data_IF_271407668936
#
_entry.id   IF_271407668936
#
_cell.length_a   1.000
_cell.length_b   1.000
_cell.length_c   1.000
_cell.angle_alpha   90.00
_cell.angle_beta   90.00
_cell.angle_gamma   90.00
#
_symmetry.space_group_name_H-M   'P 1'
#
loop_
_entity.id
_entity.type
_entity.pdbx_description
1 polymer ?
#
# COMPACT_ATOMS: atom_id res chain seq x y z
N UNK A 1 27.03 -6.91 -26.90
CA UNK A 1 26.70 -6.86 -25.88
C UNK A 1 25.57 -5.47 -25.39
N UNK A 2 27.00 -4.47 -24.90
CA UNK A 2 26.48 -3.32 -24.56
C UNK A 2 25.14 -2.93 -25.35
N UNK A 3 24.62 -3.03 -26.42
CA UNK A 3 23.61 -2.44 -27.50
C UNK A 3 22.38 -3.28 -27.16
N UNK A 4 22.32 -4.79 -27.02
CA UNK A 4 21.61 -5.29 -26.31
C UNK A 4 21.03 -5.20 -24.57
N UNK A 5 21.76 -5.33 -23.80
CA UNK A 5 21.60 -4.78 -22.48
C UNK A 5 20.86 -3.45 -22.30
N UNK A 6 21.59 -2.53 -23.56
CA UNK A 6 20.45 -1.03 -23.43
C UNK A 6 19.41 -1.20 -23.88
N UNK A 7 18.84 -2.22 -24.57
CA UNK A 7 17.36 -2.41 -25.26
C UNK A 7 16.78 -3.13 -24.32
N UNK A 8 17.23 -3.84 -23.47
CA UNK A 8 16.81 -4.65 -22.88
C UNK A 8 15.88 -4.05 -21.73
N UNK A 9 17.00 -2.93 -20.79
CA UNK A 9 16.61 -1.87 -20.07
C UNK A 9 16.05 -0.85 -20.55
N UNK A 10 15.84 -0.87 -21.53
CA UNK A 10 15.08 0.26 -22.29
C UNK A 10 13.52 -0.32 -22.32
N UNK A 11 13.50 -1.64 -22.73
CA UNK A 11 11.99 -1.91 -22.69
C UNK A 11 11.62 -2.86 -21.36
N UNK A 12 13.06 -2.93 -20.34
CA UNK A 12 12.45 -2.82 -18.53
C UNK A 12 11.81 -1.90 -18.30
N UNK A 13 12.36 -0.52 -18.90
CA UNK A 13 11.55 1.03 -18.51
C UNK A 13 10.73 1.20 -19.02
N UNK A 14 10.57 0.64 -20.49
CA UNK A 14 9.54 1.16 -21.24
C UNK A 14 9.85 2.55 -21.83
N UNK A 15 10.88 2.88 -22.53
CA UNK A 15 11.48 3.85 -23.14
C UNK A 15 12.29 3.20 -24.37
N UNK A 16 11.80 2.41 -24.82
CA UNK A 16 12.41 2.08 -26.37
C UNK A 16 12.05 3.17 -27.09
N UNK A 17 11.17 3.72 -27.39
CA UNK A 17 10.57 4.47 -28.17
C UNK A 17 11.62 5.96 -28.04
N UNK A 18 11.75 6.30 -26.54
CA UNK A 18 12.31 7.15 -26.38
C UNK A 18 13.70 7.45 -26.37
N UNK A 19 14.82 6.43 -26.83
CA UNK A 19 16.21 5.83 -26.63
C UNK A 19 17.13 7.02 -27.09
N UNK A 20 16.56 7.36 -27.91
CA UNK A 20 17.20 9.03 -28.82
C UNK A 20 16.77 10.29 -27.78
N UNK A 21 15.64 10.20 -26.86
CA UNK A 21 15.41 11.38 -26.39
C UNK A 21 16.29 11.84 -25.50
N UNK A 22 16.24 12.88 -25.42
CA UNK A 22 16.98 13.95 -24.16
C UNK A 22 16.60 13.48 -22.57
N UNK A 23 17.12 13.24 -21.93
CA UNK A 23 16.77 12.69 -20.48
C UNK A 23 16.22 13.85 -19.73
N UNK A 24 16.36 15.18 -20.08
CA UNK A 24 15.73 16.47 -19.77
C UNK A 24 14.36 15.95 -20.41
N UNK A 25 14.07 15.87 -21.45
CA UNK A 25 12.66 15.73 -21.93
C UNK A 25 11.46 14.93 -21.51
N UNK A 26 12.21 14.01 -20.85
CA UNK A 26 11.45 13.01 -20.07
C UNK A 26 10.93 13.39 -18.74
N UNK A 27 9.47 12.48 -18.74
CA UNK A 27 8.60 12.99 -18.06
C UNK A 27 8.97 12.60 -16.30
N UNK A 28 8.51 13.22 -14.82
CA UNK A 28 9.07 12.37 -13.36
C UNK A 28 9.04 10.77 -13.63
N UNK A 29 8.15 10.58 -14.05
CA UNK A 29 7.71 8.60 -13.80
C UNK A 29 8.58 8.24 -15.03
N UNK A 30 9.10 8.54 -16.17
CA UNK A 30 10.24 8.44 -17.31
C UNK A 30 11.42 8.31 -16.89
N UNK A 31 11.56 9.27 -15.79
CA UNK A 31 13.02 9.57 -15.94
C UNK A 31 13.21 8.69 -14.35
N UNK A 32 12.18 8.30 -13.26
CA UNK A 32 12.39 7.19 -12.39
C UNK A 32 12.46 5.88 -13.03
N UNK A 33 11.59 5.42 -13.96
CA UNK A 33 12.00 4.34 -14.41
C UNK A 33 13.16 3.77 -15.41
N UNK A 34 13.76 5.06 -15.82
CA UNK A 34 15.16 5.01 -16.44
C UNK A 34 16.35 4.80 -15.14
N UNK A 35 15.56 5.49 -14.19
CA UNK A 35 16.99 5.08 -12.67
C UNK A 35 16.80 3.91 -12.23
N UNK A 36 15.95 2.93 -12.21
CA UNK A 36 16.08 2.22 -11.39
C UNK A 36 16.50 1.14 -12.94
N UNK A 37 16.29 1.13 -14.28
CA UNK A 37 16.82 0.64 -15.03
C UNK A 37 18.57 0.66 -15.10
N UNK A 38 19.10 1.98 -14.85
CA UNK A 38 20.37 2.24 -14.67
C UNK A 38 20.71 1.26 -13.65
N UNK A 39 20.21 1.32 -12.50
CA UNK A 39 20.79 0.56 -11.36
C UNK A 39 20.66 -1.32 -11.69
N UNK A 40 20.14 -1.95 -12.35
CA UNK A 40 20.10 -3.04 -13.17
C UNK A 40 21.45 -2.96 -14.22
N UNK A 41 22.36 -2.20 -14.86
CA UNK A 41 23.32 -2.10 -15.61
C UNK A 41 23.95 -3.27 -15.25
N UNK A 42 24.49 -3.70 -14.49
CA UNK A 42 25.46 -4.29 -13.57
C UNK A 42 25.01 -5.87 -13.54
N UNK A 43 23.87 -5.86 -13.16
CA UNK A 43 22.96 -7.45 -12.72
C UNK A 43 23.00 -7.44 -11.50
N UNK A 44 23.06 -6.61 -10.40
CA UNK A 44 22.73 -6.82 -8.97
C UNK A 44 22.24 -7.81 -8.85
N UNK A 45 22.78 -8.64 -7.40
CA UNK A 45 22.42 -9.37 -6.57
C UNK A 45 21.61 -8.50 -5.42
N UNK A 46 21.56 -7.34 -5.32
CA UNK A 46 21.04 -6.39 -4.21
C UNK A 46 20.49 -5.18 -4.79
N UNK A 47 19.34 -4.61 -5.18
CA UNK A 47 18.82 -3.28 -5.36
C UNK A 47 18.14 -2.64 -4.47
N UNK A 48 18.47 -1.55 -3.92
CA UNK A 48 18.06 -0.58 -2.85
C UNK A 48 16.95 0.61 -3.81
N UNK A 49 15.74 0.39 -3.30
CA UNK A 49 14.74 1.12 -4.27
C UNK A 49 14.36 2.02 -2.97
N UNK A 50 14.75 3.89 -3.36
CA UNK A 50 13.73 4.19 -1.87
C UNK A 50 12.37 5.29 -3.17
N UNK A 51 11.48 4.44 -2.18
CA UNK A 51 10.15 5.04 -2.62
C UNK A 51 9.99 5.11 -4.35
N UNK A 52 10.08 3.96 -4.85
CA UNK A 52 9.92 3.50 -6.15
C UNK A 52 8.84 4.07 -7.21
N UNK A 53 7.39 4.01 -6.28
CA UNK A 53 6.53 4.16 -7.26
C UNK A 53 5.69 5.56 -6.76
N UNK A 54 6.23 6.01 -5.98
CA UNK A 54 6.41 7.92 -5.92
C UNK A 54 5.84 9.01 -7.14
N UNK A 55 5.19 9.15 -7.16
CA UNK A 55 4.99 10.32 -8.45
C UNK A 55 4.46 9.86 -9.88
N UNK A 56 4.67 8.26 -9.66
CA UNK A 56 3.68 7.46 -11.01
C UNK A 56 2.19 7.90 -10.74
N UNK A 57 1.48 7.42 -12.01
CA UNK A 57 0.39 6.81 -12.38
C UNK A 57 -0.23 5.61 -11.76
N UNK A 58 -1.30 5.58 -10.97
CA UNK A 58 -1.89 4.32 -10.84
C UNK A 58 -1.39 2.48 -11.91
N UNK A 59 -1.34 2.68 -13.41
CA UNK A 59 -1.07 2.46 -14.15
C UNK A 59 0.18 2.04 -14.37
N UNK A 60 1.33 2.84 -14.31
CA UNK A 60 2.39 2.88 -14.37
C UNK A 60 3.04 2.02 -12.83
N UNK A 61 2.64 2.45 -11.77
CA UNK A 61 2.98 1.66 -10.51
C UNK A 61 2.77 0.07 -10.78
N UNK A 62 1.34 -0.28 -11.01
CA UNK A 62 1.10 -1.74 -11.34
C UNK A 62 2.62 -2.29 -12.20
N UNK A 63 2.70 -1.62 -13.32
CA UNK A 63 3.43 -1.85 -14.44
C UNK A 63 4.77 -1.89 -13.97
N UNK A 64 5.27 -1.09 -12.91
CA UNK A 64 6.49 -1.17 -12.51
C UNK A 64 6.86 -2.23 -11.22
N UNK A 65 5.84 -2.76 -10.34
CA UNK A 65 5.60 -3.85 -9.42
C UNK A 65 5.48 -5.03 -10.23
N UNK A 66 5.14 -5.59 -11.15
CA UNK A 66 5.02 -6.83 -12.30
C UNK A 66 6.28 -6.77 -12.41
N UNK A 67 7.41 -6.01 -12.34
CA UNK A 67 8.88 -5.90 -12.62
C UNK A 67 9.66 -6.09 -11.86
N UNK A 68 9.40 -5.54 -10.57
CA UNK A 68 10.20 -5.57 -9.87
C UNK A 68 9.79 -7.19 -9.33
N UNK A 69 8.75 -7.71 -9.51
CA UNK A 69 8.44 -8.92 -8.88
C UNK A 69 9.12 -10.12 -9.75
N UNK A 70 9.26 -9.70 -10.77
CA UNK A 70 10.30 -10.73 -11.93
C UNK A 70 11.46 -10.68 -11.67
N UNK A 71 12.07 -9.52 -10.93
CA UNK A 71 13.47 -9.44 -10.59
C UNK A 71 13.86 -10.20 -9.17
N UNK A 72 12.73 -9.95 -8.46
CA UNK A 72 12.75 -10.81 -7.21
C UNK A 72 12.80 -12.63 -7.41
N UNK A 73 12.02 -13.37 -8.35
CA UNK A 73 12.14 -14.48 -9.04
C UNK A 73 13.67 -14.48 -9.67
N UNK A 74 13.83 -14.03 -10.13
CA UNK A 74 15.20 -14.25 -10.91
C UNK A 74 16.48 -14.14 -10.13
N UNK A 75 15.87 -13.97 -8.20
CA UNK A 75 16.72 -13.76 -7.80
C UNK A 75 17.61 -12.90 -7.02
N UNK A 76 17.03 -11.90 -7.69
CA UNK A 76 17.67 -10.28 -7.04
C UNK A 76 16.89 -10.04 -5.34
N UNK A 77 17.50 -9.68 -4.60
CA UNK A 77 17.40 -9.29 -3.29
C UNK A 77 16.41 -7.81 -4.04
N UNK A 78 15.54 -7.40 -3.26
CA UNK A 78 15.23 -6.08 -3.18
C UNK A 78 14.70 -5.57 -1.69
N UNK A 79 15.48 -4.28 -1.53
CA UNK A 79 15.20 -3.60 -0.59
C UNK A 79 14.59 -2.04 -1.02
N UNK A 80 13.40 -2.50 -0.38
CA UNK A 80 12.46 -0.96 -0.55
C UNK A 80 12.01 -0.47 0.37
N UNK A 81 11.68 0.91 0.69
CA UNK A 81 10.99 1.61 1.10
C UNK A 81 9.99 2.54 0.59
N UNK A 82 9.08 2.80 1.14
CA UNK A 82 7.92 3.09 0.78
C UNK A 82 6.99 3.53 2.12
N UNK A 83 6.10 4.54 1.82
CA UNK A 83 4.91 4.72 2.70
C UNK A 83 3.38 3.92 1.70
N UNK A 84 3.61 3.66 1.40
CA UNK A 84 2.41 3.06 0.42
C UNK A 84 2.53 1.59 1.21
N UNK A 85 1.04 1.28 1.59
CA UNK A 85 1.09 -0.01 2.63
C UNK A 85 0.76 -1.33 1.52
N UNK A 86 -0.03 -0.84 0.13
CA UNK A 86 -0.32 -1.66 -0.74
C UNK A 86 0.76 -2.27 -1.42
N UNK A 87 2.16 -0.94 -1.55
CA UNK A 87 2.98 -1.70 -2.48
C UNK A 87 3.72 -2.70 -1.48
N UNK A 88 4.25 -2.31 0.23
CA UNK A 88 4.60 -3.32 0.76
C UNK A 88 3.96 -4.82 1.10
N UNK A 89 2.75 -4.55 1.02
CA UNK A 89 1.68 -5.64 0.65
C UNK A 89 1.98 -6.34 -0.08
N UNK A 90 2.12 -5.77 -1.45
CA UNK A 90 2.39 -6.90 -2.44
C UNK A 90 3.92 -7.09 -2.77
N UNK A 91 4.67 -6.47 -2.82
CA UNK A 91 6.00 -6.42 -3.43
C UNK A 91 6.73 -7.63 -1.84
N UNK A 92 6.71 -7.16 -0.55
CA UNK A 92 7.77 -7.47 0.57
C UNK A 92 7.51 -9.07 0.68
N UNK A 93 8.52 -9.81 0.86
CA UNK A 93 8.50 -10.88 2.08
C UNK A 93 8.02 -10.97 3.38
N UNK A 94 9.00 -9.59 3.99
CA UNK A 94 9.07 -9.22 4.82
C UNK A 94 9.33 -7.99 4.84
N UNK A 95 8.95 -6.96 5.85
CA UNK A 95 9.06 -5.55 6.11
C UNK A 95 8.62 -5.02 7.61
N UNK A 96 9.71 -4.18 7.95
CA UNK A 96 9.97 -3.38 9.54
C UNK A 96 8.59 -2.27 8.93
N UNK A 97 8.36 -1.86 9.92
CA UNK A 97 6.88 -0.75 10.23
C UNK A 97 7.88 0.22 11.53
N UNK A 98 8.52 1.48 10.54
CA UNK A 98 9.12 2.49 11.69
C UNK A 98 8.19 3.63 12.15
N UNK A 99 7.76 3.97 13.11
CA UNK A 99 7.55 5.08 14.12
C UNK A 99 8.41 6.07 14.45
N UNK A 100 8.77 7.41 14.55
CA UNK A 100 9.45 7.73 15.17
C UNK A 100 11.33 7.44 15.21
N UNK A 101 11.30 6.91 14.50
CA UNK A 101 13.04 6.54 14.65
C UNK A 101 12.86 4.91 14.99
N UNK A 102 11.55 4.24 15.19
CA UNK A 102 11.48 3.45 15.57
C UNK A 102 11.18 2.19 15.22
N UNK A 103 11.86 0.82 15.43
CA UNK A 103 10.86 -0.21 14.78
C UNK A 103 9.82 -0.35 15.63
N UNK A 104 8.53 -0.61 15.45
CA UNK A 104 7.28 -0.92 15.75
C UNK A 104 6.70 -2.14 15.68
N UNK A 105 7.21 -2.75 14.34
CA UNK A 105 6.83 -4.15 14.19
C UNK A 105 7.59 -4.75 12.93
N UNK A 106 7.40 -5.77 12.83
CA UNK A 106 8.60 -7.00 12.03
C UNK A 106 8.01 -8.13 11.41
N UNK A 107 7.71 -8.17 10.44
CA UNK A 107 7.40 -9.61 9.84
C UNK A 107 6.52 -9.52 8.12
N UNK A 108 6.58 -10.67 8.00
CA UNK A 108 5.46 -10.90 6.11
C UNK A 108 4.26 -10.09 6.87
N UNK A 109 3.99 -9.08 5.65
CA UNK A 109 2.96 -8.30 5.45
C UNK A 109 1.44 -9.59 6.24
N UNK A 110 1.17 -10.30 5.98
CA UNK A 110 -0.05 -11.18 6.13
C UNK A 110 0.14 -12.11 7.43
N UNK A 111 1.21 -12.00 8.11
CA UNK A 111 1.28 -12.30 9.74
C UNK A 111 1.26 -10.98 10.31
N UNK A 112 1.72 -9.91 10.26
CA UNK A 112 1.34 -8.48 10.77
C UNK A 112 -0.21 -8.32 10.65
N UNK A 113 -0.91 -8.65 9.65
CA UNK A 113 -2.35 -8.36 9.77
C UNK A 113 -3.30 -8.76 10.20
N UNK A 114 -2.42 -10.27 10.32
CA UNK A 114 -2.86 -11.37 11.70
C UNK A 114 -3.18 -11.37 13.12
N UNK A 115 -1.53 -9.93 13.41
CA UNK A 115 -1.39 -9.82 14.59
C UNK A 115 -1.88 -8.68 14.73
N UNK A 116 -1.81 -7.56 14.28
CA UNK A 116 -2.34 -6.38 14.94
C UNK A 116 -3.27 -5.84 14.50
N UNK A 117 -4.72 -6.39 13.27
CA UNK A 117 -5.76 -6.55 13.33
C UNK A 117 -6.98 -7.38 13.22
N UNK A 118 -7.89 -7.34 12.90
CA UNK A 118 -9.54 -8.38 12.79
C UNK A 118 -8.98 -8.69 11.35
N UNK A 119 -9.73 -9.85 10.84
CA UNK A 119 -10.08 -10.47 9.79
C UNK A 119 -10.36 -9.27 8.83
N UNK A 120 -11.68 -8.78 9.11
CA UNK A 120 -12.30 -7.45 8.50
C UNK A 120 -12.68 -6.51 8.86
N UNK A 121 -12.99 -5.44 8.26
CA UNK A 121 -13.21 -4.34 8.37
C UNK A 121 -14.50 -3.73 7.74
N UNK A 122 -15.55 -3.64 8.34
CA UNK A 122 -16.59 -2.93 8.02
C UNK A 122 -16.67 -0.83 8.04
N UNK A 123 -16.49 -0.61 6.92
CA UNK A 123 -16.69 1.08 6.49
C UNK A 123 -18.07 1.35 6.39
N UNK A 124 -18.57 2.13 7.15
CA UNK A 124 -20.11 2.83 7.02
C UNK A 124 -19.52 4.28 7.03
N UNK A 125 -20.51 5.09 5.81
CA UNK A 125 -20.18 6.29 6.07
C UNK A 125 -21.83 6.65 6.65
N UNK A 126 -22.09 7.75 7.54
CA UNK A 126 -23.46 8.50 8.21
C UNK A 126 -23.25 9.58 7.43
N UNK A 127 -22.54 10.12 6.70
CA UNK A 127 -22.03 12.32 6.78
C UNK A 127 -21.46 12.30 7.40
N UNK A 128 -20.91 13.18 7.04
CA UNK A 128 -19.60 14.26 7.98
C UNK A 128 -19.49 14.65 9.28
N UNK A 129 -21.14 15.18 9.28
CA UNK A 129 -21.88 15.36 10.74
C UNK A 129 -22.01 14.26 11.49
N UNK A 130 -22.60 13.42 11.27
CA UNK A 130 -23.14 12.19 12.08
C UNK A 130 -21.94 10.69 12.08
N UNK A 131 -20.51 11.14 11.38
CA UNK A 131 -19.42 10.10 11.79
C UNK A 131 -19.50 9.93 13.24
N UNK A 132 -18.55 11.62 13.67
CA UNK A 132 -18.75 11.25 15.13
C UNK A 132 -19.33 11.25 16.07
N UNK A 133 -20.68 12.02 15.86
CA UNK A 133 -21.99 11.43 16.70
C UNK A 133 -22.26 9.84 16.74
N UNK A 134 -22.25 9.17 15.94
CA UNK A 134 -22.79 7.78 15.96
C UNK A 134 -21.05 6.68 16.87
N UNK A 135 -20.36 7.08 16.93
CA UNK A 135 -19.52 6.45 17.71
C UNK A 135 -19.81 5.88 19.11
N UNK A 136 -20.55 6.71 19.70
CA UNK A 136 -20.85 6.11 21.18
C UNK A 136 -22.24 5.17 20.94
N UNK A 137 -22.90 5.31 19.76
CA UNK A 137 -24.23 4.28 19.29
C UNK A 137 -23.53 3.03 18.88
N UNK A 138 -22.09 2.88 18.01
CA UNK A 138 -21.13 2.03 17.80
C UNK A 138 -20.60 1.34 18.84
N UNK A 139 -20.33 1.70 20.16
CA UNK A 139 -19.68 1.41 20.68
C UNK A 139 -19.80 -0.08 21.41
N UNK A 140 -18.81 -0.97 21.28
CA UNK A 140 -19.44 -2.02 21.79
C UNK A 140 -20.32 -3.23 21.06
N UNK A 141 -19.85 -2.93 19.56
CA UNK A 141 -19.82 -3.62 18.09
C UNK A 141 -18.95 -4.24 17.83
N UNK A 142 -17.80 -3.14 17.23
CA UNK A 142 -16.46 -3.77 16.89
C UNK A 142 -15.68 -3.80 18.18
N UNK A 143 -14.47 -5.15 17.71
CA UNK A 143 -12.97 -4.93 18.80
C UNK A 143 -12.39 -3.57 18.65
N UNK A 144 -12.60 -2.63 17.76
CA UNK A 144 -11.72 -1.66 17.52
C UNK A 144 -12.90 -0.88 16.69
N UNK A 145 -12.92 0.61 17.19
CA UNK A 145 -13.92 1.70 15.89
C UNK A 145 -12.65 2.50 15.94
N UNK A 146 -12.56 3.45 14.52
CA UNK A 146 -11.69 4.60 14.09
C UNK A 146 -12.59 5.21 13.22
N UNK A 147 -12.80 6.78 13.91
CA UNK A 147 -13.79 7.69 13.05
C UNK A 147 -13.05 8.17 12.68
N UNK A 148 -12.71 8.33 11.06
CA UNK A 148 -12.73 9.12 9.80
C UNK A 148 -13.52 10.24 9.71
N UNK A 149 -12.58 11.43 9.40
CA UNK A 149 -13.83 12.58 8.50
C UNK A 149 -15.24 12.28 7.61
N UNK A 150 -14.86 11.31 6.81
CA UNK A 150 -15.45 11.10 5.96
C UNK A 150 -16.29 9.36 6.03
N UNK A 151 -15.67 8.73 7.06
CA UNK A 151 -16.12 7.45 7.14
C UNK A 151 -15.94 6.76 8.83
N UNK A 152 -16.74 5.95 9.36
CA UNK A 152 -16.08 5.29 10.47
C UNK A 152 -15.78 3.84 10.10
N UNK A 153 -14.49 3.20 10.43
CA UNK A 153 -13.81 1.86 10.26
C UNK A 153 -14.18 0.91 11.68
N UNK A 154 -15.18 -0.03 11.09
CA UNK A 154 -15.25 -0.96 12.22
C UNK A 154 -14.93 -2.62 12.27
N UNK A 155 -13.93 -2.82 12.89
CA UNK A 155 -13.14 -4.02 13.50
C UNK A 155 -13.42 -5.19 13.65
N UNK A 156 -14.17 -5.79 13.15
CA UNK A 156 -14.33 -7.33 13.36
C UNK A 156 -13.93 -8.65 12.99
N UNK A 157 -14.31 -9.80 12.95
CA UNK A 157 -13.98 -10.91 12.47
C UNK A 157 -14.92 -11.49 11.58
N UNK A 158 -16.18 -10.81 11.91
CA UNK A 158 -17.25 -11.23 10.83
C UNK A 158 -17.60 -9.39 10.35
N UNK A 159 -17.56 -8.84 9.05
CA UNK A 159 -17.67 -7.62 9.02
C UNK A 159 -19.72 -7.44 8.60
N UNK A 160 -20.01 -8.26 7.88
CA UNK A 160 -21.36 -8.96 7.46
C UNK A 160 -22.30 -9.26 8.63
N UNK A 161 -21.93 -9.77 9.92
CA UNK A 161 -22.84 -9.84 11.01
C UNK A 161 -22.37 -8.43 11.42
N UNK A 162 -21.28 -7.77 11.63
CA UNK A 162 -21.56 -6.66 12.29
C UNK A 162 -22.18 -5.90 11.67
N UNK A 163 -22.55 -5.31 10.10
CA UNK A 163 -23.74 -4.89 9.49
C UNK A 163 -25.12 -5.31 9.83
N UNK A 164 -25.29 -6.14 9.75
CA UNK A 164 -26.22 -6.64 10.36
C UNK A 164 -27.08 -5.95 11.87
N UNK A 165 -26.27 -6.28 12.57
CA UNK A 165 -25.89 -5.55 13.98
C UNK A 165 -26.36 -4.02 14.12
N UNK A 166 -25.54 -3.05 13.24
CA UNK A 166 -25.73 -1.94 13.04
C UNK A 166 -26.89 -1.51 12.65
N UNK A 167 -27.59 -2.64 11.48
CA UNK A 167 -28.96 -2.19 11.38
C UNK A 167 -29.74 -2.31 12.52
N UNK A 168 -29.60 -3.51 13.08
CA UNK A 168 -30.62 -3.58 14.08
C UNK A 168 -30.94 -3.12 15.05
N UNK A 169 -29.67 -1.93 15.40
CA UNK A 169 -29.47 -0.74 16.79
C UNK A 169 -30.36 0.27 16.06
N UNK A 170 -30.76 0.33 14.53
CA UNK A 170 -31.63 1.35 13.61
C UNK A 170 -30.78 2.38 13.38
N UNK A 171 -29.18 2.57 13.50
CA UNK A 171 -28.28 2.92 12.28
C UNK A 171 -28.46 2.36 10.85
N UNK A 172 -28.39 3.57 10.36
CA UNK A 172 -28.74 3.55 8.63
C UNK A 172 -27.99 4.52 7.76
N UNK A 173 -26.61 3.85 7.95
CA UNK A 173 -25.51 4.58 6.97
C UNK A 173 -25.73 5.09 5.25
N UNK A 174 -25.36 5.79 5.09
CA UNK A 174 -25.34 6.13 3.25
C UNK A 174 -24.86 4.95 2.41
N UNK A 175 -23.76 4.39 3.24
CA UNK A 175 -23.20 3.44 2.23
C UNK A 175 -22.03 2.39 3.32
N UNK A 176 -22.59 1.38 3.03
CA UNK A 176 -21.33 0.45 3.98
C UNK A 176 -20.51 -0.58 3.14
N UNK A 177 -19.72 -1.22 3.47
CA UNK A 177 -18.55 -1.86 2.54
C UNK A 177 -17.53 -2.41 3.20
N UNK A 178 -17.84 -3.83 3.52
CA UNK A 178 -16.63 -4.96 4.17
C UNK A 178 -15.64 -5.39 2.88
N UNK A 179 -14.33 -5.08 3.67
CA UNK A 179 -13.09 -5.40 3.40
C UNK A 179 -12.36 -6.53 4.10
N UNK A 180 -11.60 -6.92 3.59
CA UNK A 180 -10.67 -7.89 4.16
C UNK A 180 -9.18 -6.33 4.85
N UNK A 181 -8.97 -6.94 6.19
CA UNK A 181 -7.70 -6.04 6.80
C UNK A 181 -6.17 -6.17 5.50
N UNK A 182 -5.99 -4.89 6.01
CA UNK A 182 -4.68 -4.63 4.84
C UNK A 182 -3.48 -4.29 6.06
N UNK A 183 -2.33 -4.01 5.83
CA UNK A 183 -1.17 -3.18 6.41
C UNK A 183 -1.42 -1.84 6.22
N UNK A 184 -2.54 -1.05 5.97
CA UNK A 184 -3.12 0.48 6.27
C UNK A 184 -3.84 -0.15 7.66
N UNK A 185 -4.24 -0.58 8.25
CA UNK A 185 -4.91 -0.80 9.32
C UNK A 185 -3.88 -1.54 10.16
N UNK A 186 -2.94 -1.79 9.85
CA UNK A 186 -1.93 -2.26 10.97
C UNK A 186 -1.37 -0.91 11.51
N UNK A 187 -0.62 -0.15 10.19
CA UNK A 187 -0.17 1.12 10.37
C UNK A 187 -0.73 1.80 11.19
N UNK A 188 -2.30 2.15 10.93
CA UNK A 188 -2.96 2.76 11.64
C UNK A 188 -2.76 2.89 13.10
N UNK A 189 -3.20 1.29 13.61
CA UNK A 189 -3.25 0.91 14.99
C UNK A 189 -1.68 0.93 15.04
N UNK A 190 -0.75 0.49 15.00
CA UNK A 190 0.70 0.32 15.33
C UNK A 190 0.89 2.45 15.63
N UNK A 191 0.94 3.24 14.95
CA UNK A 191 1.07 4.40 15.03
C UNK A 191 0.30 5.65 15.81
N UNK A 192 -1.13 5.29 15.31
CA UNK A 192 -2.45 6.37 15.80
C UNK A 192 -2.16 7.11 15.02
N UNK A 193 -1.76 7.43 13.63
CA UNK A 193 -1.31 8.43 12.52
C UNK A 193 -2.62 7.90 11.29
N UNK A 194 -3.55 8.42 11.07
CA UNK A 194 -3.94 8.39 9.63
C UNK A 194 -2.84 8.55 8.12
N UNK A 195 -2.96 7.54 7.26
CA UNK A 195 -2.04 8.28 6.26
C UNK A 195 -2.49 9.05 5.66
N UNK A 196 -3.30 10.15 5.82
CA UNK A 196 -3.73 11.45 5.25
C UNK A 196 -3.09 12.72 5.58
N UNK A 197 -2.19 12.73 6.34
CA UNK A 197 -1.78 13.45 7.06
C UNK A 197 -0.19 14.16 6.32
#
# INVERSE_FOLDING_TARGET
YLRRKADELLAFAQLTEKASAKVASLSGGMKRRLTIARGLVNEPRVLLLDEPTTGLDPQARHILWDRLFRLKEQGVTLIVTTHFMDEAEQLCDRLIVMDAGRIVAEGAPQALIREFSTREVAEVRFGADRNAAVEGELRGLAERIEVLPDRVLLYADDGEALLEEVRRRGLAPLTSLVRRSSLEDVFLRLTGRSLVD
#
